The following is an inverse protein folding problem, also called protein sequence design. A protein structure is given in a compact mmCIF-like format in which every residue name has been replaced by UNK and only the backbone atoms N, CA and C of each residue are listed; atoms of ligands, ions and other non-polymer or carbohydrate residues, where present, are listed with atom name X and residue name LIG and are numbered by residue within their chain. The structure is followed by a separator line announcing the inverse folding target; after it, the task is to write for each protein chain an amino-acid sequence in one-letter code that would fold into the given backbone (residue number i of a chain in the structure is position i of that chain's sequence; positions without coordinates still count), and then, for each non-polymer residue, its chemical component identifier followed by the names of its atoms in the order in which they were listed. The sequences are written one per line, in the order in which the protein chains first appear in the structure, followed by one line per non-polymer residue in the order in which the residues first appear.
data_IF_635734384438
#
_entry.id   IF_635734384438
#
_cell.length_a   1.000
_cell.length_b   1.000
_cell.length_c   1.000
_cell.angle_alpha   90.00
_cell.angle_beta   90.00
_cell.angle_gamma   90.00
#
_symmetry.space_group_name_H-M   'P 1'
#
loop_
_entity.id
_entity.type
_entity.pdbx_description
1 polymer ?
#
# COMPACT_ATOMS: atom_id res chain seq x y z
N UNK A 1 -0.63 6.36 15.09
CA UNK A 1 0.28 5.86 13.58
C UNK A 1 0.01 5.76 12.61
N UNK A 2 0.91 5.42 11.58
CA UNK A 2 0.48 5.60 10.26
C UNK A 2 1.25 3.98 9.81
N UNK A 3 0.34 3.72 8.65
CA UNK A 3 0.32 2.39 8.18
C UNK A 3 1.03 2.31 6.89
N UNK A 4 2.60 2.34 6.38
CA UNK A 4 3.03 2.37 5.04
C UNK A 4 2.72 1.28 4.69
N UNK A 5 2.05 1.19 3.27
CA UNK A 5 2.10 0.23 2.49
C UNK A 5 3.17 0.16 1.54
N UNK A 6 3.77 -1.05 0.94
CA UNK A 6 4.50 -1.15 0.11
C UNK A 6 4.03 -2.39 -1.03
N UNK A 7 4.31 -1.84 -2.45
CA UNK A 7 3.92 -2.80 -3.21
C UNK A 7 4.32 -2.18 -4.52
N UNK A 8 3.79 -3.01 -5.66
CA UNK A 8 3.98 -2.25 -7.27
C UNK A 8 2.26 -2.23 -7.90
N UNK A 9 2.64 -1.95 -9.12
CA UNK A 9 1.42 -1.99 -10.17
C UNK A 9 1.81 -3.62 -10.93
N UNK A 10 1.31 -4.00 -11.23
CA UNK A 10 1.55 -5.44 -12.15
C UNK A 10 1.07 -4.83 -13.35
N UNK A 11 1.91 -5.83 -14.80
CA UNK A 11 1.36 -5.89 -16.12
C UNK A 11 0.32 -5.95 -16.24
N UNK A 12 -1.23 -6.43 -15.51
CA UNK A 12 -2.35 -6.20 -15.76
C UNK A 12 -3.04 -5.07 -15.07
N UNK A 13 -2.19 -4.29 -14.24
CA UNK A 13 -2.43 -2.73 -14.11
C UNK A 13 -3.85 -3.12 -12.43
N UNK A 14 -2.46 -3.97 -11.59
CA UNK A 14 -3.60 -4.38 -10.36
C UNK A 14 -2.77 -3.85 -9.54
N UNK A 15 -2.60 -3.23 -8.17
CA UNK A 15 -2.15 -2.79 -7.39
C UNK A 15 -1.51 -4.09 -6.20
N UNK A 16 -0.21 -4.39 -6.02
CA UNK A 16 -0.01 -5.55 -5.53
C UNK A 16 0.65 -4.89 -4.51
N UNK A 17 0.29 -4.96 -2.83
CA UNK A 17 0.84 -4.65 -1.77
C UNK A 17 1.36 -6.01 -1.39
N UNK A 18 2.81 -5.82 -1.07
CA UNK A 18 3.64 -6.76 -0.68
C UNK A 18 4.62 -6.60 0.36
N UNK A 19 4.65 -5.48 1.48
CA UNK A 19 4.97 -5.17 2.34
C UNK A 19 3.78 -4.20 3.12
N UNK A 20 4.01 -4.25 4.72
CA UNK A 20 3.15 -3.34 5.37
C UNK A 20 3.78 -3.13 7.02
N UNK A 21 4.46 -1.75 6.89
CA UNK A 21 5.10 -1.29 7.74
C UNK A 21 4.23 -0.46 8.90
N UNK A 22 4.42 -0.41 10.17
CA UNK A 22 4.11 0.66 11.03
C UNK A 22 4.84 1.66 11.31
N UNK A 23 4.57 3.03 10.88
CA UNK A 23 5.69 3.75 10.98
C UNK A 23 5.51 5.29 11.98
N UNK A 24 6.22 6.26 12.77
CA UNK A 24 5.32 7.37 13.22
C UNK A 24 4.73 8.50 12.58
N UNK A 25 3.92 8.62 12.19
CA UNK A 25 3.75 10.07 12.04
C UNK A 25 4.62 10.81 11.91
N UNK A 26 4.53 11.80 10.64
CA UNK A 26 5.67 11.98 10.12
C UNK A 26 7.45 11.87 9.61
N UNK A 27 7.25 10.42 10.39
CA UNK A 27 8.87 9.97 10.30
C UNK A 27 9.18 9.63 8.39
N UNK A 28 9.16 10.59 7.92
CA UNK A 28 9.62 10.70 6.32
C UNK A 28 11.25 9.85 6.56
N UNK A 29 12.17 9.70 7.39
CA UNK A 29 13.14 9.38 7.51
C UNK A 29 12.99 7.18 7.14
N UNK A 30 12.05 7.09 7.89
CA UNK A 30 11.56 5.58 8.03
C UNK A 30 11.20 4.85 6.69
N UNK A 31 10.19 6.36 6.09
CA UNK A 31 9.74 6.00 5.21
C UNK A 31 10.25 5.71 4.06
N UNK A 32 11.55 7.07 4.07
CA UNK A 32 12.69 7.13 2.55
C UNK A 32 13.47 5.90 2.50
N UNK A 33 14.30 5.05 4.31
CA UNK A 33 14.64 3.92 4.08
C UNK A 33 13.88 2.80 3.33
N UNK A 34 12.66 2.79 3.55
CA UNK A 34 11.81 1.22 3.22
C UNK A 34 11.42 1.80 1.70
N UNK A 35 11.44 2.68 1.35
CA UNK A 35 11.25 3.01 -0.22
C UNK A 35 12.64 2.94 -0.98
N UNK A 36 13.33 3.28 -0.61
CA UNK A 36 14.95 3.31 -0.90
C UNK A 36 15.23 1.88 -1.56
N UNK A 37 14.72 1.02 -0.31
CA UNK A 37 15.08 -0.59 -0.56
C UNK A 37 14.12 -1.14 -1.41
N UNK A 38 13.06 -0.42 -2.29
CA UNK A 38 12.29 -1.14 -3.21
C UNK A 38 12.77 -1.09 -4.52
N UNK A 39 12.98 -2.21 -5.34
CA UNK A 39 14.29 -2.81 -6.13
C UNK A 39 13.44 -2.37 -7.51
N UNK A 40 12.45 -2.69 -7.26
CA UNK A 40 10.91 -2.50 -8.56
C UNK A 40 10.81 -1.03 -9.02
N UNK A 41 11.14 -1.78 -10.69
CA UNK A 41 11.07 0.06 -11.55
C UNK A 41 9.16 0.03 -11.45
N UNK A 42 8.36 -0.51 -11.08
CA UNK A 42 6.75 -0.17 -10.63
C UNK A 42 6.27 0.28 -9.32
N UNK A 43 7.86 -0.04 -8.56
CA UNK A 43 7.18 0.52 -6.77
C UNK A 43 6.19 1.55 -6.59
N UNK A 44 5.71 1.16 -5.81
CA UNK A 44 4.71 1.96 -5.24
C UNK A 44 4.83 1.65 -3.63
N UNK A 45 4.52 2.72 -3.20
CA UNK A 45 4.68 3.67 -1.50
C UNK A 45 3.24 4.56 -1.08
N UNK A 46 2.73 4.25 0.01
CA UNK A 46 2.09 5.24 0.43
C UNK A 46 1.76 4.63 1.94
N UNK A 47 1.72 5.99 2.72
CA UNK A 47 1.65 5.92 3.93
C UNK A 47 0.00 6.83 4.42
N UNK A 48 -0.76 5.97 5.24
CA UNK A 48 -2.33 6.14 5.70
C UNK A 48 -2.14 6.08 7.17
N UNK A 49 -2.77 7.37 7.66
CA UNK A 49 -3.00 7.50 8.73
C UNK A 49 -3.87 6.95 9.51
N UNK A 50 -3.77 5.51 9.62
CA UNK A 50 -4.41 4.05 10.19
C UNK A 50 -3.92 3.80 11.04
N UNK A 51 -3.89 3.25 12.05
CA UNK A 51 -3.43 2.22 12.75
C UNK A 51 -3.45 0.70 12.36
N UNK A 52 -4.21 0.45 11.45
CA UNK A 52 -4.79 -0.98 11.17
C UNK A 52 -3.86 -1.21 9.67
N UNK A 53 -3.65 -2.11 9.15
CA UNK A 53 -3.21 -2.75 8.12
C UNK A 53 -4.32 -3.11 7.18
N UNK A 54 -5.76 -3.14 7.68
CA UNK A 54 -6.44 -3.15 6.70
C UNK A 54 -7.29 -2.52 6.57
N UNK A 55 -7.36 -1.29 7.11
CA UNK A 55 -7.93 0.06 6.66
C UNK A 55 -6.96 0.65 5.72
N UNK A 56 -5.73 0.36 5.99
CA UNK A 56 -4.96 1.17 5.01
C UNK A 56 -5.14 0.56 3.08
N UNK A 57 -5.10 -0.66 3.41
CA UNK A 57 -5.46 -1.32 2.16
C UNK A 57 -7.05 -1.18 1.82
N UNK A 58 -7.72 -1.01 2.67
CA UNK A 58 -9.33 -0.17 1.64
C UNK A 58 -9.06 0.91 1.16
N UNK A 59 -8.33 1.98 2.43
CA UNK A 59 -7.86 3.19 1.69
C UNK A 59 -7.12 3.33 0.69
N UNK A 60 -5.99 2.56 0.10
CA UNK A 60 -5.35 2.21 -0.98
C UNK A 60 -6.25 1.67 -1.69
N UNK A 61 -7.32 1.06 -1.90
CA UNK A 61 -8.26 0.77 -2.51
C UNK A 61 -9.20 1.51 -3.45
N UNK A 62 -9.57 2.48 -2.06
CA UNK A 62 -10.86 3.49 -2.85
C UNK A 62 -9.55 4.74 -3.38
N UNK A 63 -8.44 5.04 -2.75
CA UNK A 63 -7.83 6.21 -3.55
C UNK A 63 -7.16 5.92 -4.83
N UNK A 64 -6.94 4.60 -4.96
CA UNK A 64 -6.17 4.24 -6.08
C UNK A 64 -6.41 3.64 -6.90
N UNK A 65 -7.48 2.36 -6.75
CA UNK A 65 -7.85 0.96 -7.28
C UNK A 65 -9.26 1.21 -7.84
N UNK A 66 -9.95 2.00 -7.30
CA UNK A 66 -11.77 1.93 -7.27
C UNK A 66 -12.09 2.89 -8.23
N UNK A 67 -11.09 4.15 -8.56
CA UNK A 67 -11.17 5.01 -9.59
C UNK A 67 -10.84 4.32 -11.31
N UNK A 68 -9.85 3.77 -11.29
CA UNK A 68 -9.31 2.89 -12.31
C UNK A 68 -9.96 1.81 -12.52
N UNK A 69 -10.72 1.06 -11.95
CA UNK A 69 -11.61 0.09 -12.04
C UNK A 69 -10.33 -1.30 -11.67
N UNK A 70 -9.56 -0.86 -11.01
CA UNK A 70 -8.37 -1.75 -11.03
C UNK A 70 -8.57 -2.42 -9.51
N UNK A 71 -7.77 -3.95 -9.40
CA UNK A 71 -7.96 -4.74 -8.52
C UNK A 71 -6.70 -4.40 -7.78
N UNK A 72 -7.17 -4.63 -6.14
CA UNK A 72 -6.20 -4.60 -5.07
C UNK A 72 -5.73 -5.78 -4.06
N UNK A 73 -4.61 -6.32 -4.66
CA UNK A 73 -4.39 -7.88 -4.00
C UNK A 73 -3.53 -7.07 -3.23
N UNK A 74 -3.36 -7.89 -1.68
CA UNK A 74 -2.86 -8.26 -0.46
C UNK A 74 -1.87 -9.16 -0.25
N UNK A 75 -0.48 -9.15 -0.90
CA UNK A 75 -0.10 -10.46 -0.68
C UNK A 75 0.61 -10.43 0.43
N UNK A 76 0.64 -9.74 1.90
CA UNK A 76 0.90 -9.74 3.02
C UNK A 76 0.05 -10.32 3.77
N UNK A 77 -1.26 -9.99 4.21
CA UNK A 77 -1.61 -10.63 5.02
C UNK A 77 -2.94 -11.21 4.35
N UNK A 78 -2.97 -11.06 2.77
CA UNK A 78 -4.30 -12.32 2.19
C UNK A 78 -5.68 -11.11 2.14
N UNK A 79 -5.71 -9.88 2.58
CA UNK A 79 -6.77 -9.12 2.64
C UNK A 79 -7.17 -8.37 1.30
N UNK A 80 -8.61 -8.60 1.16
CA UNK A 80 -9.25 -8.70 0.44
C UNK A 80 -10.15 -7.00 0.54
N UNK A 81 -10.02 -5.54 -0.20
CA UNK A 81 -11.09 -4.68 -0.30
C UNK A 81 -12.12 -5.18 0.04
N UNK A 82 -13.31 -4.34 0.28
CA UNK A 82 -14.42 -4.46 -0.14
C UNK A 82 -14.99 -3.55 -0.88
N UNK A 83 -15.96 -4.07 -2.04
CA UNK A 83 -15.89 -3.15 -3.22
C UNK A 83 -16.87 -2.94 -3.41
N UNK A 84 -18.37 -2.55 -2.52
CA UNK A 84 -19.40 -2.08 -2.39
C UNK A 84 -19.79 -1.31 -3.11
#
# INVERSE_FOLDING_TARGET
MSTLLLGHWDDRGRLVVTSSHQVSDGDQAAIDALVGDQTKSTAWACDFDVDSHRDAVQRAYEEYARDDDADLVDEVQGFEPVTD
#
